data_IF_363191249710
#
_entry.id   IF_363191249710
#
_cell.length_a   1.000
_cell.length_b   1.000
_cell.length_c   1.000
_cell.angle_alpha   90.00
_cell.angle_beta   90.00
_cell.angle_gamma   90.00
#
_symmetry.space_group_name_H-M   'P 1'
#
loop_
_entity.id
_entity.type
_entity.pdbx_description
1 polymer ?
#
# COMPACT_ATOMS: atom_id res chain seq x y z
N UNK A 1 -13.55 6.43 16.96
CA UNK A 1 -14.45 6.15 15.56
C UNK A 1 -14.41 4.81 14.72
N UNK A 2 -13.39 4.03 15.10
CA UNK A 2 -12.93 2.95 14.63
C UNK A 2 -12.95 1.81 16.09
N UNK A 3 -13.89 1.82 16.93
CA UNK A 3 -13.54 1.26 18.37
C UNK A 3 -14.65 -0.10 18.07
N UNK A 4 -14.65 -0.83 18.60
CA UNK A 4 -15.67 -2.10 18.38
C UNK A 4 -15.73 -2.29 17.06
N UNK A 5 -14.36 -2.77 16.50
CA UNK A 5 -14.43 -2.76 14.88
C UNK A 5 -12.85 -3.62 14.46
N UNK A 6 -12.75 -4.80 13.92
CA UNK A 6 -11.31 -5.20 13.21
C UNK A 6 -9.98 -4.32 13.44
N UNK A 7 -10.54 -3.27 12.83
CA UNK A 7 -9.13 -2.16 13.36
C UNK A 7 -8.86 -1.74 14.61
N UNK A 8 -9.24 -2.26 15.72
CA UNK A 8 -8.76 -2.24 17.64
C UNK A 8 -7.37 -3.21 16.67
N UNK A 9 -7.70 -4.13 16.05
CA UNK A 9 -6.27 -5.34 15.95
C UNK A 9 -5.56 -4.27 14.68
N UNK A 10 -5.62 -3.45 14.39
CA UNK A 10 -4.54 -2.82 13.69
C UNK A 10 -4.63 -2.39 12.64
N UNK A 11 -4.35 -1.73 11.47
CA UNK A 11 -4.61 -1.48 9.63
C UNK A 11 -3.09 -1.92 9.20
N UNK A 12 -3.56 -3.34 8.20
CA UNK A 12 -2.24 -4.26 7.30
C UNK A 12 -2.06 -3.52 6.00
N UNK A 13 -2.85 -2.28 5.30
CA UNK A 13 -2.75 -1.67 4.49
C UNK A 13 -3.22 -0.20 4.11
N UNK A 14 -2.94 0.99 3.93
CA UNK A 14 -3.89 1.95 3.87
C UNK A 14 -2.78 3.02 2.26
N UNK A 15 -3.79 3.70 1.71
CA UNK A 15 -3.12 4.53 0.59
C UNK A 15 -4.16 5.55 1.26
N UNK A 16 -3.26 7.15 0.31
CA UNK A 16 -3.84 8.48 -0.08
C UNK A 16 -4.27 8.84 -1.09
N UNK A 17 -4.94 9.19 -1.31
CA UNK A 17 -6.29 9.86 -2.19
C UNK A 17 -5.55 11.45 -2.97
N UNK A 18 -4.59 11.69 -3.92
CA UNK A 18 -4.75 12.91 -4.25
C UNK A 18 -5.67 13.99 -4.38
N UNK A 19 -7.10 13.81 -4.24
CA UNK A 19 -8.08 14.61 -4.17
C UNK A 19 -8.69 14.51 -3.00
N UNK A 20 -9.31 15.43 -2.83
CA UNK A 20 -10.06 15.57 -1.05
C UNK A 20 -9.56 14.82 0.20
N UNK A 21 -8.20 15.17 0.09
CA UNK A 21 -7.38 14.66 1.11
C UNK A 21 -8.03 13.54 1.91
N UNK A 22 -8.19 12.40 1.36
CA UNK A 22 -9.24 11.39 1.81
C UNK A 22 -7.92 9.70 1.75
N UNK A 23 -8.17 8.93 2.88
CA UNK A 23 -7.91 7.81 2.83
C UNK A 23 -8.06 6.54 3.18
N UNK A 24 -8.11 5.68 2.68
CA UNK A 24 -8.44 4.27 2.78
C UNK A 24 -7.79 3.38 3.36
N UNK A 25 -8.15 2.76 4.47
CA UNK A 25 -7.17 1.89 5.49
C UNK A 25 -8.17 0.52 5.61
N UNK A 26 -6.91 -0.33 5.53
CA UNK A 26 -7.54 -1.97 5.61
C UNK A 26 -7.04 -2.45 7.25
N UNK A 27 -7.59 -3.49 6.82
CA UNK A 27 -7.48 -4.67 8.68
C UNK A 27 -8.49 -5.82 7.67
N UNK A 28 -7.72 -7.14 7.57
CA UNK A 28 -7.99 -8.31 6.82
C UNK A 28 -9.07 -7.93 5.41
N UNK A 29 -10.24 -8.39 5.84
CA UNK A 29 -11.20 -8.17 4.22
C UNK A 29 -11.79 -6.88 4.73
N UNK A 30 -11.65 -5.92 5.41
CA UNK A 30 -12.68 -4.83 5.58
C UNK A 30 -11.77 -3.70 5.36
N UNK A 31 -12.34 -2.67 5.29
CA UNK A 31 -12.00 -1.02 4.21
C UNK A 31 -12.76 -0.35 4.90
N UNK A 32 -11.97 1.05 5.44
CA UNK A 32 -12.56 2.41 5.80
C UNK A 32 -12.04 3.61 5.22
N UNK A 33 -13.03 4.20 4.50
CA UNK A 33 -12.63 5.63 3.59
C UNK A 33 -12.82 6.76 4.92
N UNK A 34 -11.54 7.42 5.06
CA UNK A 34 -11.57 8.68 6.40
C UNK A 34 -11.04 10.24 5.66
N UNK A 35 -11.18 11.04 6.32
CA UNK A 35 -10.65 12.32 5.74
C UNK A 35 -8.92 12.24 6.71
N UNK A 36 -8.28 12.79 5.71
CA UNK A 36 -6.80 13.52 6.32
C UNK A 36 -6.39 13.01 7.70
N UNK A 37 -5.23 12.17 7.68
CA UNK A 37 -4.77 12.25 8.81
C UNK A 37 -4.20 13.44 9.17
N UNK A 38 -3.87 14.53 9.27
CA UNK A 38 -2.88 15.40 9.44
C UNK A 38 -3.82 16.27 10.41
N UNK A 39 -5.30 15.59 10.84
CA UNK A 39 -5.73 16.70 11.99
C UNK A 39 -6.70 16.00 12.94
N UNK A 40 -6.63 16.33 14.09
CA UNK A 40 -7.59 16.03 14.98
C UNK A 40 -9.33 16.03 15.00
N UNK A 41 -9.03 15.95 13.25
CA UNK A 41 -10.34 16.22 12.82
C UNK A 41 -10.91 14.85 11.89
N UNK A 42 -9.94 13.74 11.53
CA UNK A 42 -10.25 12.61 10.68
C UNK A 42 -12.00 12.60 11.25
N UNK A 43 -12.67 12.17 9.89
CA UNK A 43 -13.90 11.76 9.79
C UNK A 43 -14.09 10.62 9.04
N UNK A 44 -14.88 9.64 9.90
CA UNK A 44 -15.24 8.37 8.96
C UNK A 44 -16.15 9.09 7.71
N UNK A 45 -16.01 8.28 6.20
CA UNK A 45 -16.60 8.81 5.20
C UNK A 45 -17.67 7.46 5.05
N UNK A 46 -16.86 6.29 4.60
CA UNK A 46 -17.70 5.23 4.47
C UNK A 46 -16.86 4.29 5.28
N UNK A 47 -17.96 3.31 5.32
CA UNK A 47 -17.59 1.90 6.07
C UNK A 47 -17.44 1.76 7.68
N UNK A 48 -17.08 0.88 8.52
CA UNK A 48 -16.27 0.18 8.30
C UNK A 48 -17.20 -1.11 7.01
N UNK A 49 -16.41 -1.73 6.09
CA UNK A 49 -17.07 -2.66 5.30
C UNK A 49 -16.64 -3.25 4.50
N UNK A 50 -17.02 -4.64 4.05
CA UNK A 50 -16.04 -5.67 3.30
C UNK A 50 -15.50 -4.74 1.72
N UNK A 51 -14.24 -5.15 1.68
CA UNK A 51 -13.34 -4.73 0.74
C UNK A 51 -14.30 -4.63 -0.62
N UNK A 52 -14.96 -6.27 -1.31
CA UNK A 52 -16.21 -6.35 -2.03
C UNK A 52 -17.35 -5.48 -2.33
N UNK A 53 -17.55 -4.57 -0.81
CA UNK A 53 -18.73 -3.95 -1.17
C UNK A 53 -18.08 -2.87 -1.89
N UNK A 54 -17.08 -2.02 -1.12
CA UNK A 54 -16.47 -0.71 -1.47
C UNK A 54 -15.51 -1.00 -2.94
N UNK A 55 -15.10 -2.01 -3.30
CA UNK A 55 -14.53 -1.81 -4.68
C UNK A 55 -14.88 -3.78 -5.25
N UNK A 56 -16.27 -3.62 -5.77
CA UNK A 56 -17.06 -4.53 -6.39
C UNK A 56 -15.85 -5.64 -7.65
N UNK A 57 -15.41 -4.77 -8.34
CA UNK A 57 -14.52 -4.78 -8.88
C UNK A 57 -12.75 -5.98 -8.87
N UNK A 58 -13.21 -6.28 -7.36
CA UNK A 58 -11.68 -7.28 -6.58
C UNK A 58 -12.27 -8.40 -6.19
N UNK A 59 -13.48 -8.37 -6.33
CA UNK A 59 -14.25 -10.35 -6.38
C UNK A 59 -13.56 -10.92 -7.30
N UNK A 60 -13.16 -12.22 -6.99
CA UNK A 60 -12.27 -12.84 -7.46
C UNK A 60 -11.01 -12.61 -7.95
N UNK A 61 -10.10 -11.72 -7.11
CA UNK A 61 -9.14 -11.64 -7.26
C UNK A 61 -7.85 -11.98 -6.19
N UNK A 62 -8.28 -12.71 -5.49
CA UNK A 62 -7.36 -12.69 -4.16
C UNK A 62 -7.50 -11.58 -2.99
N UNK A 63 -7.60 -9.96 -4.06
CA UNK A 63 -7.75 -9.04 -3.04
C UNK A 63 -8.51 -8.91 -2.29
N UNK A 64 -9.85 -9.33 -2.32
CA UNK A 64 -11.23 -8.91 -1.82
C UNK A 64 -11.09 -10.07 -0.35
N UNK A 65 -9.96 -10.36 0.23
CA UNK A 65 -9.53 -11.01 1.62
C UNK A 65 -8.40 -10.55 1.97
N UNK A 66 -8.16 -9.45 1.66
CA UNK A 66 -7.12 -8.38 2.67
C UNK A 66 -6.25 -7.91 1.40
N UNK A 67 -5.25 -7.31 1.80
CA UNK A 67 -4.29 -6.52 0.74
C UNK A 67 -3.08 -6.25 1.83
N UNK A 68 -1.75 -6.38 1.22
CA UNK A 68 -0.39 -6.29 2.22
C UNK A 68 -0.05 -4.79 2.41
N UNK A 69 -0.07 -4.48 0.89
CA UNK A 69 0.22 -3.28 0.79
C UNK A 69 0.29 -2.47 -0.52
N UNK A 70 0.11 -1.14 -0.48
CA UNK A 70 -0.41 -0.36 -1.59
C UNK A 70 0.72 0.73 -2.19
N UNK A 71 0.97 1.33 -3.21
CA UNK A 71 0.92 2.58 -3.47
C UNK A 71 0.74 3.13 -4.79
N UNK A 72 0.82 4.55 -4.80
CA UNK A 72 0.11 5.37 -5.93
C UNK A 72 0.87 5.18 -7.26
N UNK A 73 0.01 5.04 -8.30
CA UNK A 73 0.34 4.72 -9.72
C UNK A 73 1.54 6.49 -9.95
N UNK A 74 2.15 5.66 -10.44
CA UNK A 74 3.08 6.84 -11.09
C UNK A 74 2.83 7.43 -12.29
N UNK A 75 1.31 6.61 -13.07
CA UNK A 75 1.79 7.35 -14.30
C UNK A 75 -0.06 7.94 -14.15
N UNK A 76 -0.67 7.84 -13.03
CA UNK A 76 -2.12 8.16 -13.12
C UNK A 76 -2.23 8.34 -11.71
N UNK A 77 -2.76 9.23 -11.11
CA UNK A 77 -2.65 10.07 -9.95
C UNK A 77 -4.53 9.40 -9.51
N UNK A 78 -5.17 8.74 -10.13
CA UNK A 78 -6.64 7.64 -9.65
C UNK A 78 -6.03 6.22 -9.78
N UNK A 79 -4.96 6.15 -10.01
CA UNK A 79 -4.81 4.33 -10.27
C UNK A 79 -3.69 4.54 -8.90
N UNK A 80 -3.70 2.94 -8.10
CA UNK A 80 -3.31 2.48 -6.88
C UNK A 80 -2.48 1.31 -7.37
N UNK A 81 -1.42 0.58 -7.09
CA UNK A 81 -1.30 -0.48 -7.06
C UNK A 81 -1.55 -1.02 -5.74
N UNK A 82 -2.58 -2.50 -5.78
CA UNK A 82 -2.30 -3.20 -4.22
C UNK A 82 -1.82 -4.05 -4.79
N UNK A 83 -0.73 -4.11 -3.67
CA UNK A 83 0.35 -5.95 -3.38
C UNK A 83 -0.89 -7.15 -2.09
N UNK A 84 -0.70 -8.42 -3.09
CA UNK A 84 -0.56 -9.24 -2.30
C UNK A 84 -0.12 -10.40 -2.81
N UNK A 85 0.54 -11.48 -1.79
CA UNK A 85 1.34 -12.38 -2.23
C UNK A 85 2.56 -11.82 -3.79
N UNK A 86 3.11 -12.66 -4.17
CA UNK A 86 3.66 -12.13 -5.46
C UNK A 86 3.13 -11.61 -6.99
N UNK A 87 1.95 -10.74 -6.63
CA UNK A 87 1.12 -10.40 -7.39
C UNK A 87 0.68 -8.60 -7.30
N UNK A 88 0.56 -7.65 -8.13
CA UNK A 88 0.16 -6.87 -7.89
C UNK A 88 -1.30 -6.45 -8.79
N UNK A 89 -2.21 -5.78 -8.78
CA UNK A 89 -3.40 -4.99 -9.59
C UNK A 89 -3.19 -3.81 -9.52
N UNK A 90 -2.91 -2.86 -10.64
CA UNK A 90 -3.78 -1.62 -10.87
C UNK A 90 -4.89 -1.24 -10.55
N UNK A 91 -5.40 -0.76 -10.20
CA UNK A 91 -6.76 -0.43 -9.44
C UNK A 91 -7.24 1.28 -9.84
N UNK A 92 -7.89 1.67 -10.63
CA UNK A 92 -8.40 3.17 -10.83
C UNK A 92 -9.31 3.00 -9.48
N UNK A 93 -9.43 3.92 -8.75
CA UNK A 93 -10.44 4.39 -7.57
C UNK A 93 -11.23 5.13 -7.51
N UNK A 94 -11.28 5.54 -8.67
CA UNK A 94 -12.75 6.79 -8.97
C UNK A 94 -13.81 6.06 -9.72
N UNK A 95 -13.00 5.32 -10.86
CA UNK A 95 -14.24 4.61 -11.89
C UNK A 95 -14.39 2.75 -11.25
N UNK A 96 -13.59 2.71 -10.25
CA UNK A 96 -13.91 1.17 -9.25
C UNK A 96 -13.32 0.50 -10.36
N UNK A 97 -12.50 0.04 -10.89
CA UNK A 97 -12.23 -0.68 -12.35
C UNK A 97 -10.75 -1.34 -11.95
N UNK A 98 -10.81 -2.41 -12.43
CA UNK A 98 -9.26 -2.84 -12.18
C UNK A 98 -8.77 -2.79 -13.71
N UNK A 99 -7.24 -2.31 -14.03
CA UNK A 99 -6.78 -1.28 -14.69
C UNK A 99 -5.82 -2.97 -15.49
N UNK A 100 -5.41 -3.36 -14.24
CA UNK A 100 -4.31 -4.81 -14.83
C UNK A 100 -3.83 -5.49 -13.73
N UNK A 101 -3.25 -6.57 -13.99
CA UNK A 101 -2.91 -7.95 -13.06
C UNK A 101 -1.85 -8.56 -13.34
N UNK A 102 -1.00 -8.19 -12.53
CA UNK A 102 0.59 -8.85 -13.00
C UNK A 102 1.59 -8.99 -12.13
N UNK A 103 2.17 -9.77 -11.83
CA UNK A 103 3.43 -10.21 -11.17
C UNK A 103 4.60 -9.23 -10.31
N UNK A 104 4.27 -9.02 -9.16
CA UNK A 104 5.62 -7.93 -8.77
C UNK A 104 7.01 -8.34 -9.66
N UNK A 105 7.33 -9.23 -9.87
CA UNK A 105 8.53 -9.51 -10.55
C UNK A 105 8.30 -8.80 -12.19
N UNK A 106 7.03 -8.64 -12.97
CA UNK A 106 7.12 -8.13 -14.08
C UNK A 106 7.15 -7.22 -13.96
N UNK A 107 6.58 -6.07 -13.17
CA UNK A 107 6.15 -4.61 -12.94
C UNK A 107 7.47 -4.05 -12.31
N UNK A 108 8.27 -4.88 -11.23
CA UNK A 108 9.19 -4.25 -10.65
C UNK A 108 10.82 -5.37 -10.96
N UNK A 109 11.15 -4.99 -12.21
CA UNK A 109 12.35 -5.76 -12.37
C UNK A 109 13.70 -5.78 -11.88
N UNK A 110 14.03 -4.38 -11.03
CA UNK A 110 14.73 -4.49 -10.14
C UNK A 110 14.08 -5.76 -8.74
N UNK A 111 13.48 -6.05 -8.43
CA UNK A 111 12.74 -7.03 -7.35
C UNK A 111 13.06 -8.17 -7.57
N UNK A 112 13.50 -9.12 -8.66
CA UNK A 112 13.87 -10.25 -9.29
C UNK A 112 14.62 -10.62 -8.62
N UNK A 113 14.65 -11.95 -7.56
CA UNK A 113 15.88 -12.26 -6.90
C UNK A 113 16.03 -11.69 -5.36
N UNK A 114 15.19 -11.01 -5.31
CA UNK A 114 15.37 -10.02 -3.76
C UNK A 114 13.78 -10.54 -2.79
N UNK A 115 14.11 -9.90 -1.84
CA UNK A 115 12.93 -10.39 -0.30
C UNK A 115 11.34 -10.03 -1.09
N UNK A 116 11.37 -8.70 -2.27
CA UNK A 116 10.34 -8.29 -2.34
C UNK A 116 9.77 -8.71 -3.64
N UNK A 117 10.20 -9.96 -4.42
CA UNK A 117 9.77 -10.54 -5.32
C UNK A 117 8.89 -11.43 -5.12
N UNK A 118 8.53 -11.81 -3.66
CA UNK A 118 7.17 -12.88 -3.07
C UNK A 118 6.18 -11.78 -2.65
N UNK A 119 6.37 -10.49 -2.30
CA UNK A 119 5.67 -9.46 -1.61
C UNK A 119 5.87 -8.11 -0.95
N UNK A 120 5.26 -7.43 -0.42
CA UNK A 120 5.47 -6.61 0.53
C UNK A 120 4.44 -5.96 1.41
N UNK A 121 5.36 -5.93 2.66
CA UNK A 121 4.75 -5.91 3.44
C UNK A 121 4.08 -4.53 3.82
N UNK A 122 4.64 -3.82 3.74
CA UNK A 122 4.33 -2.46 3.63
C UNK A 122 4.68 -1.15 2.49
N UNK A 123 4.20 -0.15 1.96
CA UNK A 123 4.52 0.69 1.17
C UNK A 123 4.32 1.55 0.91
N UNK A 124 5.19 2.99 0.61
CA UNK A 124 4.59 4.58 0.69
C UNK A 124 5.06 5.06 -0.65
N UNK A 125 4.72 6.06 -1.36
CA UNK A 125 4.89 7.56 -1.96
C UNK A 125 6.25 7.98 -1.05
N UNK A 126 7.02 8.52 -1.45
CA UNK A 126 7.77 9.51 -0.76
C UNK A 126 7.59 10.79 -1.40
N UNK A 127 8.06 11.68 -0.83
CA UNK A 127 6.87 12.84 -1.33
C UNK A 127 8.08 13.71 -2.62
N UNK A 128 8.90 13.14 -2.98
CA UNK A 128 9.52 13.26 -4.10
C UNK A 128 8.88 12.09 -5.29
N UNK A 129 8.74 12.65 -6.76
CA UNK A 129 7.73 12.13 -7.90
C UNK A 129 9.04 10.89 -8.36
N UNK A 130 7.91 9.72 -8.61
CA UNK A 130 8.42 7.97 -8.83
C UNK A 130 8.76 7.55 -7.34
N UNK A 131 9.31 8.22 -6.40
CA UNK A 131 10.15 7.56 -5.45
C UNK A 131 9.28 6.61 -4.30
N UNK A 132 9.70 5.41 -4.20
CA UNK A 132 8.57 4.89 -3.24
C UNK A 132 9.34 4.14 -1.88
N UNK A 133 9.23 4.05 -0.66
CA UNK A 133 9.67 3.05 0.39
C UNK A 133 8.92 1.80 0.37
N UNK A 134 9.31 0.67 0.07
CA UNK A 134 8.92 -0.69 0.23
C UNK A 134 9.36 -1.41 1.24
N UNK A 135 8.91 -2.00 2.26
CA UNK A 135 9.50 -2.82 3.72
C UNK A 135 8.96 -4.54 3.25
N UNK A 136 9.81 -5.06 3.63
CA UNK A 136 9.05 -6.82 4.32
C UNK A 136 9.95 -7.40 5.22
N UNK A 137 9.66 -7.98 5.79
CA UNK A 137 10.04 -8.42 7.67
C UNK A 137 11.29 -6.99 7.82
N UNK A 138 12.70 -7.17 8.33
CA UNK A 138 13.59 -6.55 8.86
C UNK A 138 13.97 -5.39 8.10
N UNK A 139 13.45 -5.33 6.28
CA UNK A 139 14.40 -5.20 5.40
C UNK A 139 13.29 -4.10 4.79
N UNK A 140 14.18 -2.76 4.15
CA UNK A 140 13.82 -1.82 2.97
C UNK A 140 14.50 -1.51 1.79
N UNK A 141 13.50 -1.25 1.20
CA UNK A 141 14.40 -0.68 -0.52
C UNK A 141 14.02 1.22 -0.27
N UNK A 142 14.83 2.04 -0.84
CA UNK A 142 14.26 3.10 -1.13
C UNK A 142 14.16 2.99 -3.59
N UNK A 143 13.06 3.05 -3.42
CA UNK A 143 13.44 2.78 -4.76
C UNK A 143 12.63 3.62 -6.11
N UNK A 144 13.13 4.02 -7.01
CA UNK A 144 12.61 4.48 -8.38
C UNK A 144 12.00 3.83 -9.16
N UNK A 145 10.49 3.96 -9.42
CA UNK A 145 9.88 3.10 -9.60
C UNK A 145 10.09 3.28 -11.53
N UNK A 146 10.04 4.84 -11.99
CA UNK A 146 10.37 5.00 -13.58
C UNK A 146 11.47 4.99 -13.93
N UNK A 147 13.02 4.84 -13.42
CA UNK A 147 14.34 4.18 -13.52
C UNK A 147 14.25 2.88 -13.19
N UNK A 148 13.56 2.61 -12.42
CA UNK A 148 14.23 0.92 -12.15
C UNK A 148 14.91 0.74 -11.50
N UNK A 149 15.53 1.19 -10.28
CA UNK A 149 16.49 1.59 -9.81
C UNK A 149 16.82 2.04 -8.42
N UNK A 150 17.04 0.98 -7.34
CA UNK A 150 16.86 1.21 -5.81
C UNK A 150 17.76 2.42 -5.75
N UNK A 151 17.31 3.79 -5.29
CA UNK A 151 18.15 4.61 -5.14
C UNK A 151 18.88 4.83 -3.73
N UNK A 152 19.23 4.03 -2.90
CA UNK A 152 20.15 3.80 -1.73
C UNK A 152 21.15 2.70 -2.38
N UNK A 153 21.14 2.10 -3.10
CA UNK A 153 21.87 1.61 -4.33
C UNK A 153 21.52 0.02 -3.72
N UNK A 154 20.92 -0.71 -2.17
CA UNK A 154 20.83 -1.81 -2.28
C UNK A 154 19.72 -2.34 -1.03
N UNK A 155 18.89 -3.22 -0.68
CA UNK A 155 18.26 -3.60 0.06
C UNK A 155 18.73 -3.22 1.81
N UNK A 156 18.22 -2.67 2.88
CA UNK A 156 18.76 -2.30 3.77
C UNK A 156 17.96 -2.82 5.18
N UNK A 157 18.66 -2.98 6.02
CA UNK A 157 17.52 -2.89 7.23
C UNK A 157 16.95 -2.32 7.77
N UNK A 158 15.79 -2.01 7.87
CA UNK A 158 14.99 -1.16 8.57
C UNK A 158 15.74 -0.52 9.61
N UNK A 159 16.29 -1.25 11.21
CA UNK A 159 16.97 -1.00 11.85
C UNK A 159 18.01 -0.45 11.85
N UNK A 160 18.99 -0.64 11.13
CA UNK A 160 20.33 0.48 10.68
C UNK A 160 20.04 1.65 10.18
N UNK A 161 18.93 2.26 9.50
CA UNK A 161 18.62 2.76 8.87
C UNK A 161 17.43 4.04 9.11
N UNK A 162 16.53 3.91 10.04
CA UNK A 162 15.75 3.82 10.26
C UNK A 162 15.66 4.24 11.94
N UNK A 163 16.99 4.84 12.69
CA UNK A 163 17.35 5.04 14.32
C UNK A 163 16.20 5.41 14.82
N UNK A 164 15.08 6.01 14.58
CA UNK A 164 13.88 6.70 15.53
C UNK A 164 12.77 5.58 15.28
N UNK A 165 13.26 4.13 14.99
CA UNK A 165 12.35 3.12 15.06
C UNK A 165 13.26 2.22 15.67
N UNK A 166 14.27 1.84 16.55
CA UNK A 166 15.10 0.97 17.12
C UNK A 166 14.18 0.77 18.68
N UNK A 167 13.72 1.47 19.23
CA UNK A 167 13.06 1.23 20.30
C UNK A 167 11.78 0.80 20.33
N UNK A 168 10.75 0.42 18.77
CA UNK A 168 9.48 0.60 18.45
C UNK A 168 9.25 -1.38 17.61
N UNK A 169 9.89 -0.70 16.71
CA UNK A 169 10.58 -2.43 15.90
C UNK A 169 11.49 -2.99 16.77
N UNK A 170 10.90 -4.15 17.45
CA UNK A 170 11.58 -5.42 18.51
C UNK A 170 12.48 -6.38 17.16
#
# INVERSE_FOLDING_TARGET
>A
MLKDTIFENGIDCAFDTTRNNETFIFSGNQCVKTTAPQSTNARLLSGPMLITAMFPTLIGTGFENGIESSTRSINNDTTINLFKGDELVVFDMYSNSLVDRMKISAHYRAFVGTVFESGIDAAFNTHVKDEVIVFKGQYYAHYNIRTNQFLNGYIKRIHDYWPALHGILQ
#
